data_IF_804435309998
#
_entry.id   IF_804435309998
#
_cell.length_a   1.000
_cell.length_b   1.000
_cell.length_c   1.000
_cell.angle_alpha   90.00
_cell.angle_beta   90.00
_cell.angle_gamma   90.00
#
_symmetry.space_group_name_H-M   'P 1'
#
loop_
_entity.id
_entity.type
_entity.pdbx_description
1 polymer ?
#
# COMPACT_ATOMS: atom_id res chain seq x y z
N UNK A 1 13.48 1.72 -22.28
CA UNK A 1 12.64 0.30 -22.55
C UNK A 1 13.41 -0.32 -22.80
N UNK A 2 14.36 -0.76 -22.82
CA UNK A 2 15.56 -2.06 -23.10
C UNK A 2 15.42 -3.17 -22.02
N UNK A 3 15.54 -2.35 -20.77
CA UNK A 3 15.58 -3.05 -19.83
C UNK A 3 14.34 -4.10 -19.07
N UNK A 4 13.72 -3.37 -19.44
CA UNK A 4 12.17 -3.59 -19.15
C UNK A 4 11.73 -4.91 -20.17
N UNK A 5 11.93 -4.96 -21.27
CA UNK A 5 11.68 -5.60 -22.30
C UNK A 5 12.52 -7.20 -22.55
N UNK A 6 13.97 -6.71 -21.45
CA UNK A 6 14.80 -7.86 -21.10
C UNK A 6 14.24 -8.98 -20.09
N UNK A 7 13.89 -8.08 -19.45
CA UNK A 7 13.47 -8.36 -17.91
C UNK A 7 12.67 -9.62 -17.88
N UNK A 8 11.29 -8.62 -18.62
CA UNK A 8 9.85 -9.69 -19.13
C UNK A 8 10.42 -10.97 -19.95
N UNK A 9 11.23 -10.64 -20.94
CA UNK A 9 11.69 -11.92 -21.37
C UNK A 9 12.50 -13.62 -21.19
N UNK A 10 13.22 -12.61 -20.33
CA UNK A 10 13.59 -13.57 -19.58
C UNK A 10 13.10 -14.37 -18.29
N UNK A 11 11.79 -13.42 -17.54
CA UNK A 11 11.03 -14.32 -16.81
C UNK A 11 10.14 -15.27 -18.10
N UNK A 12 9.95 -15.21 -19.15
CA UNK A 12 9.29 -16.12 -19.92
C UNK A 12 8.07 -15.70 -19.61
N UNK A 13 7.35 -14.75 -19.98
CA UNK A 13 6.10 -14.35 -19.72
C UNK A 13 5.08 -14.83 -20.56
N UNK A 14 3.93 -14.94 -20.51
CA UNK A 14 3.12 -15.61 -21.95
C UNK A 14 2.56 -14.37 -22.56
N UNK A 15 2.08 -13.18 -22.16
CA UNK A 15 2.39 -12.03 -22.72
C UNK A 15 3.40 -10.87 -22.65
N UNK A 16 3.34 -10.36 -23.77
CA UNK A 16 4.69 -9.46 -24.19
C UNK A 16 4.27 -8.26 -23.41
N UNK A 17 5.29 -7.44 -22.48
CA UNK A 17 4.91 -6.33 -22.17
C UNK A 17 4.75 -5.39 -23.83
N UNK A 18 3.73 -4.63 -23.60
CA UNK A 18 3.84 -3.92 -24.89
C UNK A 18 2.58 -2.44 -24.28
N UNK A 19 2.38 -1.74 -25.31
CA UNK A 19 1.30 -0.78 -25.39
C UNK A 19 0.19 -1.08 -24.57
N UNK A 20 -0.27 -2.49 -25.29
CA UNK A 20 -1.65 -2.92 -25.30
C UNK A 20 -1.60 -3.80 -23.41
N UNK A 21 -0.47 -4.41 -23.64
CA UNK A 21 -0.37 -4.76 -22.11
C UNK A 21 0.75 -4.42 -21.42
N UNK A 22 0.75 -3.20 -20.80
CA UNK A 22 1.74 -2.37 -20.29
C UNK A 22 1.97 -2.33 -18.78
N UNK A 23 1.56 -3.69 -18.06
CA UNK A 23 1.92 -4.59 -16.72
C UNK A 23 2.27 -5.67 -16.74
N UNK A 24 3.67 -5.86 -16.45
CA UNK A 24 3.88 -6.82 -16.37
C UNK A 24 4.50 -7.46 -15.39
N UNK A 25 4.05 -8.88 -14.68
CA UNK A 25 4.65 -9.63 -13.24
C UNK A 25 6.10 -10.39 -13.65
N UNK A 26 6.95 -10.50 -12.88
CA UNK A 26 7.80 -11.21 -13.54
C UNK A 26 8.31 -12.00 -12.46
N UNK A 27 9.24 -13.15 -12.50
CA UNK A 27 10.05 -14.14 -11.61
C UNK A 27 11.38 -13.85 -12.05
N UNK A 28 12.46 -13.50 -11.62
CA UNK A 28 13.89 -13.41 -11.87
C UNK A 28 14.40 -14.44 -11.39
N UNK A 29 15.39 -13.95 -12.24
CA UNK A 29 16.60 -15.86 -11.63
C UNK A 29 16.80 -16.25 -10.67
N UNK A 30 16.80 -15.29 -9.95
CA UNK A 30 16.96 -15.51 -8.41
C UNK A 30 15.92 -15.77 -7.59
N UNK A 31 14.68 -15.74 -8.27
CA UNK A 31 13.53 -15.95 -7.43
C UNK A 31 12.62 -14.78 -6.87
N UNK A 32 13.58 -13.27 -7.17
CA UNK A 32 12.93 -12.44 -6.85
C UNK A 32 11.72 -12.39 -7.40
N UNK A 33 10.37 -11.89 -7.08
CA UNK A 33 9.02 -11.01 -7.96
C UNK A 33 9.39 -9.82 -7.81
N UNK A 34 9.20 -9.58 -9.57
CA UNK A 34 9.22 -8.14 -9.52
C UNK A 34 7.74 -7.64 -10.47
N UNK A 35 7.47 -6.71 -10.49
CA UNK A 35 6.22 -5.78 -11.09
C UNK A 35 7.02 -4.47 -12.09
N UNK A 36 6.47 -4.78 -13.44
CA UNK A 36 7.16 -3.94 -14.49
C UNK A 36 5.80 -2.92 -15.14
N UNK A 37 5.71 -1.87 -15.34
CA UNK A 37 4.65 -0.86 -15.57
C UNK A 37 5.30 0.27 -16.61
N UNK A 38 4.67 0.25 -17.95
CA UNK A 38 5.28 1.12 -18.88
C UNK A 38 4.32 1.95 -19.44
N UNK A 39 4.44 2.88 -20.29
CA UNK A 39 3.10 3.62 -20.60
C UNK A 39 2.36 2.65 -21.42
N UNK A 40 1.03 2.88 -21.56
CA UNK A 40 0.47 4.25 -20.62
C UNK A 40 0.03 4.08 -19.55
N UNK A 41 0.45 2.84 -19.00
CA UNK A 41 0.04 2.91 -17.73
C UNK A 41 0.85 3.46 -16.30
N UNK A 42 1.89 4.24 -17.11
CA UNK A 42 2.38 5.08 -15.93
C UNK A 42 2.81 6.91 -17.14
N UNK A 43 3.12 7.51 -16.06
CA UNK A 43 3.62 8.82 -17.14
C UNK A 43 4.45 8.80 -18.42
N UNK A 44 4.12 9.25 -19.56
CA UNK A 44 5.07 8.99 -20.34
C UNK A 44 6.53 9.15 -20.06
N UNK A 45 7.16 8.61 -20.80
CA UNK A 45 8.74 8.34 -21.11
C UNK A 45 9.18 7.89 -19.40
N UNK A 46 7.92 7.33 -18.66
CA UNK A 46 8.81 6.78 -16.94
C UNK A 46 8.18 5.17 -17.45
N UNK A 47 9.18 4.38 -16.46
CA UNK A 47 9.28 2.99 -16.32
C UNK A 47 9.11 2.88 -14.90
N UNK A 48 7.97 2.12 -14.15
CA UNK A 48 8.23 1.62 -13.05
C UNK A 48 8.62 0.31 -12.97
N UNK A 49 9.74 -0.09 -11.96
CA UNK A 49 10.15 -1.31 -11.71
C UNK A 49 9.99 -1.40 -10.31
N UNK A 50 8.93 -2.45 -9.89
CA UNK A 50 9.05 -2.63 -8.29
C UNK A 50 9.61 -3.84 -8.29
N UNK A 51 10.57 -4.27 -7.21
CA UNK A 51 11.39 -6.03 -6.95
C UNK A 51 11.14 -6.30 -5.22
N UNK A 52 10.40 -7.29 -4.87
CA UNK A 52 10.58 -8.06 -4.00
C UNK A 52 11.04 -8.72 -3.78
N UNK A 53 12.36 -8.40 -2.95
CA UNK A 53 13.68 -9.55 -2.43
C UNK A 53 12.81 -10.47 -1.38
N UNK A 54 13.12 -11.86 -1.22
CA UNK A 54 12.53 -12.84 -0.59
C UNK A 54 13.29 -12.80 0.71
N UNK A 55 12.84 -12.81 2.09
CA UNK A 55 13.76 -13.01 3.13
C UNK A 55 14.02 -14.25 3.08
N UNK A 56 15.94 -14.49 2.95
CA UNK A 56 16.37 -15.83 3.11
C UNK A 56 16.01 -16.68 4.45
N UNK A 57 15.96 -15.66 5.57
CA UNK A 57 16.43 -15.73 6.87
C UNK A 57 14.51 -16.53 7.21
N UNK A 58 14.76 -17.55 7.83
CA UNK A 58 13.45 -18.33 8.33
C UNK A 58 14.20 -18.00 10.04
N UNK A 59 13.14 -17.41 10.85
CA UNK A 59 12.91 -17.33 11.99
C UNK A 59 12.03 -17.81 12.81
N UNK A 60 12.91 -19.07 13.59
CA UNK A 60 12.10 -19.77 14.72
C UNK A 60 11.29 -19.28 15.50
N UNK A 61 10.69 -20.05 16.48
CA UNK A 61 9.43 -18.97 17.19
C UNK A 61 9.68 -18.85 18.24
N UNK A 62 10.91 -19.12 18.78
CA UNK A 62 11.97 -18.50 19.79
C UNK A 62 12.39 -17.45 19.62
N UNK A 63 12.96 -16.97 17.97
CA UNK A 63 13.57 -15.99 17.64
C UNK A 63 12.68 -14.93 17.46
N UNK A 64 10.92 -14.98 17.43
CA UNK A 64 10.07 -14.02 17.18
C UNK A 64 9.86 -13.47 18.44
N UNK A 65 9.93 -14.63 19.94
CA UNK A 65 10.08 -14.23 20.95
C UNK A 65 11.12 -13.35 22.41
N UNK A 66 12.42 -13.33 21.26
CA UNK A 66 13.94 -12.49 21.32
C UNK A 66 13.83 -11.36 21.30
N UNK A 67 13.14 -11.25 19.67
CA UNK A 67 13.36 -9.87 18.96
C UNK A 67 11.63 -8.98 19.46
N UNK A 68 11.25 -9.24 20.38
CA UNK A 68 9.83 -8.63 20.73
C UNK A 68 8.99 -8.54 19.51
N UNK A 69 9.06 -9.02 18.21
CA UNK A 69 7.96 -9.19 17.79
C UNK A 69 6.32 -9.62 18.31
N UNK A 70 6.39 -10.03 19.24
CA UNK A 70 4.91 -10.36 19.89
C UNK A 70 4.93 -9.26 21.03
N UNK A 71 5.83 -8.65 21.24
CA UNK A 71 5.32 -7.36 22.29
C UNK A 71 3.91 -6.35 22.38
N UNK A 72 3.65 -6.11 21.24
CA UNK A 72 2.35 -5.69 20.69
C UNK A 72 1.47 -5.89 20.02
N UNK A 73 1.33 -7.92 20.71
CA UNK A 73 0.13 -8.53 19.84
C UNK A 73 -1.15 -8.18 21.26
N UNK A 74 -2.20 -7.33 20.38
CA UNK A 74 -3.66 -7.21 20.39
C UNK A 74 -4.27 -8.13 20.55
N UNK A 75 -5.18 -8.75 21.74
CA UNK A 75 -5.91 -10.44 21.66
C UNK A 75 -7.25 -9.43 21.11
N UNK A 76 -8.04 -9.89 20.20
CA UNK A 76 -9.30 -9.31 20.03
C UNK A 76 -10.42 -9.84 21.27
N UNK A 77 -10.94 -8.69 21.68
CA UNK A 77 -12.21 -9.12 22.28
C UNK A 77 -13.53 -8.90 21.86
N UNK A 78 -14.42 -9.24 22.28
CA UNK A 78 -15.74 -8.88 22.01
C UNK A 78 -15.80 -7.10 21.52
N UNK A 79 -15.87 -6.29 20.24
CA UNK A 79 -15.74 -5.08 20.17
C UNK A 79 -16.82 -4.22 21.12
N UNK A 80 -16.47 -3.87 21.99
CA UNK A 80 -17.36 -2.66 22.56
C UNK A 80 -16.48 -1.76 21.63
N UNK A 81 -17.41 -0.49 21.38
CA UNK A 81 -17.46 0.35 19.94
C UNK A 81 -16.70 1.60 20.78
N UNK A 82 -15.85 1.25 21.93
CA UNK A 82 -14.90 1.78 22.46
C UNK A 82 -13.99 2.83 20.98
N UNK A 83 -13.84 3.85 20.92
CA UNK A 83 -12.76 4.91 20.46
C UNK A 83 -11.75 4.97 21.28
N UNK A 84 -10.89 4.72 20.73
CA UNK A 84 -9.48 5.34 21.60
C UNK A 84 -9.70 6.84 21.47
N UNK A 85 -8.98 7.40 22.57
CA UNK A 85 -8.45 8.57 22.70
C UNK A 85 -8.34 9.46 21.93
N UNK A 86 -7.49 9.09 20.70
CA UNK A 86 -6.86 9.14 18.95
C UNK A 86 -7.91 9.57 17.91
N UNK A 87 -9.37 8.14 18.32
CA UNK A 87 -10.02 8.40 17.67
C UNK A 87 -11.03 9.56 17.79
N UNK A 88 -11.14 9.21 19.28
CA UNK A 88 -12.05 10.26 20.22
C UNK A 88 -12.19 11.87 19.21
N UNK A 89 -10.48 12.35 19.41
CA UNK A 89 -10.30 13.93 18.84
C UNK A 89 -10.59 13.77 17.41
N UNK A 90 -10.11 12.96 16.58
CA UNK A 90 -10.25 12.97 14.89
C UNK A 90 -11.75 13.02 14.54
N UNK A 91 -12.69 12.19 15.34
CA UNK A 91 -14.31 12.10 15.11
C UNK A 91 -14.64 13.89 15.74
N UNK A 92 -14.06 14.17 16.61
CA UNK A 92 -14.53 15.71 17.36
C UNK A 92 -14.58 16.32 16.26
N UNK A 93 -13.30 16.52 15.58
CA UNK A 93 -13.05 17.45 14.72
C UNK A 93 -13.21 17.51 13.81
N UNK A 94 -13.99 15.87 13.47
CA UNK A 94 -14.97 15.83 11.79
C UNK A 94 -15.72 16.45 11.94
N UNK A 95 -16.55 16.33 13.30
CA UNK A 95 -18.08 16.97 13.35
C UNK A 95 -18.06 18.39 13.36
N UNK A 96 -17.12 19.37 13.90
CA UNK A 96 -17.24 20.61 13.70
C UNK A 96 -17.55 21.26 12.61
N UNK A 97 -18.58 22.41 11.96
CA UNK A 97 -18.50 22.92 11.12
C UNK A 97 -17.67 24.04 9.92
N UNK A 98 -16.76 24.28 11.28
CA UNK A 98 -15.73 25.60 10.57
C UNK A 98 -14.65 24.78 9.76
N UNK A 99 -14.18 25.71 8.49
CA UNK A 99 -13.16 24.72 7.55
C UNK A 99 -11.82 24.66 8.30
N UNK A 100 -11.80 25.34 9.14
CA UNK A 100 -10.07 25.82 9.88
C UNK A 100 -10.35 24.07 10.45
N UNK A 101 -11.26 23.40 11.38
CA UNK A 101 -11.11 22.35 12.21
C UNK A 101 -11.37 21.13 10.95
N UNK A 102 -12.04 21.35 9.97
CA UNK A 102 -11.92 20.30 9.09
C UNK A 102 -10.57 20.39 8.26
N UNK A 103 -9.50 20.97 7.55
CA UNK A 103 -8.34 21.53 7.59
C UNK A 103 -7.64 20.64 8.40
N UNK A 104 -7.70 20.95 9.76
CA UNK A 104 -6.75 20.23 10.86
C UNK A 104 -7.06 18.47 10.89
N UNK A 105 -8.71 18.04 11.09
CA UNK A 105 -9.10 16.78 10.71
C UNK A 105 -8.32 16.39 9.52
N UNK A 106 -8.29 16.48 8.69
CA UNK A 106 -7.64 15.72 7.17
C UNK A 106 -6.09 16.18 7.81
N UNK A 107 -5.44 16.56 8.09
CA UNK A 107 -3.73 16.89 8.26
C UNK A 107 -3.80 15.96 9.35
N UNK A 108 -4.38 15.70 10.35
CA UNK A 108 -3.93 14.89 11.29
C UNK A 108 -4.53 13.48 10.64
N UNK A 109 -5.31 13.46 10.28
CA UNK A 109 -6.10 11.81 9.65
C UNK A 109 -5.04 11.41 8.78
N UNK A 110 -4.25 12.18 7.99
CA UNK A 110 -3.11 12.19 6.69
C UNK A 110 -1.84 11.93 7.49
N UNK A 111 -1.62 12.22 8.66
CA UNK A 111 -0.42 11.85 9.62
C UNK A 111 -0.64 10.31 10.03
N UNK A 112 -1.74 10.39 10.31
CA UNK A 112 -2.24 8.98 10.88
C UNK A 112 -2.46 7.73 10.29
N UNK A 113 -2.00 8.47 8.46
CA UNK A 113 -2.21 7.54 7.39
C UNK A 113 -3.32 6.84 7.30
N UNK A 114 -4.23 7.43 7.62
CA UNK A 114 -5.78 6.99 7.56
C UNK A 114 -6.40 7.03 6.33
N UNK A 115 -6.85 6.12 6.07
CA UNK A 115 -7.94 5.98 4.63
C UNK A 115 -8.92 6.86 4.46
N UNK A 116 -9.04 7.73 3.50
CA UNK A 116 -10.37 8.34 3.12
C UNK A 116 -10.93 7.76 2.31
N UNK A 117 -12.32 7.51 2.51
CA UNK A 117 -13.29 6.97 1.12
C UNK A 117 -14.29 8.09 1.04
N UNK A 118 -14.09 8.59 0.03
CA UNK A 118 -15.08 9.57 -0.75
C UNK A 118 -16.43 8.40 -1.76
N UNK A 119 -17.41 8.79 -0.51
CA UNK A 119 -18.60 7.90 -1.16
C UNK A 119 -19.06 8.69 -1.66
N UNK A 120 -19.02 8.51 -3.56
CA UNK A 120 -20.00 9.33 -4.59
C UNK A 120 -20.59 10.90 -3.86
N UNK A 121 -20.64 11.47 -4.86
CA UNK A 121 -20.66 13.00 -4.56
C UNK A 121 -22.47 13.72 -5.09
N UNK A 122 -23.02 13.35 -4.20
CA UNK A 122 -24.31 13.45 -4.32
C UNK A 122 -25.03 14.86 -4.34
N UNK A 123 -23.93 15.77 -3.86
CA UNK A 123 -23.89 17.00 -3.34
C UNK A 123 -24.49 18.29 -5.47
N UNK A 124 -24.99 17.71 -6.30
CA UNK A 124 -25.07 18.19 -7.33
C UNK A 124 -26.20 17.71 -7.65
N UNK A 125 -27.35 17.95 -6.94
CA UNK A 125 -28.68 17.96 -7.10
C UNK A 125 -29.16 19.33 -5.86
#
# INVERSE_FOLDING_TARGET
>A
MTLAKTLTNLSKIKIPLSHDNPIASVVLPGGERGQIIIPPATENNSVVISIRKPSLTRFTIDDYVRTGRFDNVRIATKHEAILTERQRYLYELSRRPDGQSKAQFLREAVKDRLNFLNRRWDWLR
#
